data_IF_084118532798
#
_entry.id   IF_084118532798
#
_cell.length_a   1.000
_cell.length_b   1.000
_cell.length_c   1.000
_cell.angle_alpha   90.00
_cell.angle_beta   90.00
_cell.angle_gamma   90.00
#
_symmetry.space_group_name_H-M   'P 1'
#
loop_
_entity.id
_entity.type
_entity.pdbx_description
1 polymer ?
#
# COMPACT_ATOMS: atom_id res chain seq x y z
N UNK A 1 -5.04 62.21 -33.04
CA UNK A 1 -4.18 61.54 -31.57
C UNK A 1 -4.35 60.49 -32.40
N UNK A 2 -3.63 59.37 -32.62
CA UNK A 2 -3.50 58.02 -32.48
C UNK A 2 -2.44 57.49 -30.96
N UNK A 3 -3.33 56.94 -30.17
CA UNK A 3 -2.45 56.64 -29.03
C UNK A 3 -2.04 54.88 -29.17
N UNK A 4 -0.43 54.88 -29.32
CA UNK A 4 0.12 53.81 -29.92
C UNK A 4 -0.13 52.99 -28.52
N UNK A 5 -0.37 51.84 -28.47
CA UNK A 5 -0.23 50.92 -27.22
C UNK A 5 1.49 50.57 -27.15
N UNK A 6 1.69 50.79 -26.36
CA UNK A 6 3.60 50.63 -26.04
C UNK A 6 3.55 49.06 -26.19
N UNK A 7 5.15 48.92 -26.89
CA UNK A 7 5.22 46.86 -26.90
C UNK A 7 5.42 46.41 -25.14
N UNK A 8 5.47 47.10 -24.20
CA UNK A 8 5.51 46.33 -23.14
C UNK A 8 3.70 45.83 -22.76
N UNK A 9 2.73 46.92 -23.26
CA UNK A 9 1.60 45.75 -23.02
C UNK A 9 1.39 44.45 -23.85
N UNK A 10 1.77 44.74 -25.04
CA UNK A 10 1.54 44.12 -26.03
C UNK A 10 1.66 42.50 -25.64
N UNK A 11 3.43 42.43 -25.19
CA UNK A 11 4.36 41.14 -24.65
C UNK A 11 3.61 40.63 -22.95
N UNK A 12 2.96 41.65 -22.23
CA UNK A 12 2.47 41.48 -20.81
C UNK A 12 1.12 40.24 -21.20
N UNK A 13 0.44 40.82 -22.60
CA UNK A 13 -0.70 40.17 -22.59
C UNK A 13 -0.49 38.37 -23.10
N UNK A 14 0.32 38.47 -24.33
CA UNK A 14 0.93 37.07 -24.97
C UNK A 14 1.20 36.24 -23.50
N UNK A 15 2.39 36.47 -22.64
CA UNK A 15 2.47 35.91 -21.59
C UNK A 15 1.44 34.95 -20.87
N UNK A 16 0.72 36.04 -20.45
CA UNK A 16 -0.46 35.63 -19.92
C UNK A 16 -1.77 34.45 -20.61
N UNK A 17 -1.56 35.31 -22.08
CA UNK A 17 -2.58 33.94 -22.89
C UNK A 17 -1.55 32.20 -22.80
N UNK A 18 0.05 32.40 -23.03
CA UNK A 18 0.50 31.39 -23.04
C UNK A 18 0.38 30.29 -21.48
N UNK A 19 0.26 31.18 -20.63
CA UNK A 19 0.41 30.50 -19.19
C UNK A 19 -1.16 30.14 -19.06
N UNK A 20 -2.23 30.78 -19.09
CA UNK A 20 -3.52 30.16 -19.59
C UNK A 20 -3.57 28.90 -20.12
N UNK A 21 -2.91 28.74 -21.13
CA UNK A 21 -3.38 27.88 -22.33
C UNK A 21 -2.45 26.51 -22.10
N UNK A 22 -1.44 26.56 -20.92
CA UNK A 22 -0.89 26.11 -20.38
C UNK A 22 -1.41 25.21 -19.46
N UNK A 23 -2.31 26.18 -18.41
CA UNK A 23 -2.83 25.94 -16.83
C UNK A 23 -4.12 24.78 -18.05
N UNK A 24 -4.65 25.04 -19.16
CA UNK A 24 -6.19 24.80 -19.86
C UNK A 24 -5.23 22.90 -20.18
N UNK A 25 -4.72 23.21 -20.28
CA UNK A 25 -3.78 21.91 -20.70
C UNK A 25 -3.56 20.61 -20.12
N UNK A 26 -3.20 21.34 -18.99
CA UNK A 26 -3.14 20.61 -17.97
C UNK A 26 -3.72 19.69 -17.08
N UNK A 27 -5.12 21.12 -16.64
CA UNK A 27 -6.21 20.53 -16.40
C UNK A 27 -7.11 19.79 -17.46
N UNK A 28 -7.33 19.60 -18.76
CA UNK A 28 -7.69 18.58 -19.57
C UNK A 28 -6.97 17.40 -19.53
N UNK A 29 -5.49 17.31 -19.25
CA UNK A 29 -4.65 15.99 -19.48
C UNK A 29 -5.09 15.23 -17.62
N UNK A 30 -5.22 16.43 -17.06
CA UNK A 30 -5.55 15.45 -15.38
C UNK A 30 -6.82 15.47 -15.33
N UNK A 31 -7.94 15.83 -16.00
CA UNK A 31 -9.41 15.87 -15.82
C UNK A 31 -9.70 14.66 -16.63
N UNK A 32 -8.95 14.16 -17.68
CA UNK A 32 -8.95 13.04 -18.74
C UNK A 32 -8.56 11.86 -17.45
N UNK A 33 -7.10 11.86 -17.09
CA UNK A 33 -6.87 10.67 -16.46
C UNK A 33 -7.54 10.61 -15.18
N UNK A 34 -8.35 11.05 -14.57
CA UNK A 34 -9.01 10.44 -13.60
C UNK A 34 -10.53 10.49 -13.86
N UNK A 35 -11.25 9.95 -15.07
CA UNK A 35 -11.96 9.68 -16.07
C UNK A 35 -12.41 7.83 -15.66
N UNK A 36 -11.25 7.42 -15.88
CA UNK A 36 -11.73 6.10 -15.61
C UNK A 36 -10.10 5.21 -15.44
N UNK A 37 -9.96 4.64 -14.08
CA UNK A 37 -8.51 3.90 -13.35
C UNK A 37 -8.77 2.85 -14.00
N UNK A 38 -7.73 2.61 -14.62
CA UNK A 38 -7.25 1.47 -15.74
C UNK A 38 -7.66 0.21 -14.42
N UNK A 39 -8.13 -1.21 -15.28
CA UNK A 39 -8.55 -1.90 -14.52
C UNK A 39 -7.32 -2.82 -13.88
N UNK A 40 -6.08 -2.45 -14.45
CA UNK A 40 -4.42 -2.81 -13.74
C UNK A 40 -4.50 -2.10 -12.39
N UNK A 41 -5.03 -0.84 -12.47
CA UNK A 41 -4.51 -0.38 -11.22
C UNK A 41 -5.11 -0.95 -9.44
N UNK A 42 -6.47 -1.86 -9.84
CA UNK A 42 -6.67 -2.37 -8.62
C UNK A 42 -5.91 -3.77 -8.23
N UNK A 43 -5.55 -4.52 -9.37
CA UNK A 43 -3.99 -5.53 -9.48
C UNK A 43 -2.57 -5.24 -8.68
N UNK A 44 -2.36 -4.15 -8.97
CA UNK A 44 -1.33 -3.61 -8.37
C UNK A 44 -1.24 -2.88 -7.02
N UNK A 45 -2.99 -2.40 -6.80
CA UNK A 45 -3.19 -1.93 -5.04
C UNK A 45 -3.44 -3.20 -3.97
N UNK A 46 -4.07 -3.73 -4.78
CA UNK A 46 -4.47 -4.92 -3.74
C UNK A 46 -3.45 -5.59 -2.70
N UNK A 47 -2.47 -6.60 -3.69
CA UNK A 47 -1.75 -6.49 -2.65
C UNK A 47 -0.96 -5.90 -1.38
N UNK A 48 -0.43 -4.40 -1.29
CA UNK A 48 -0.72 -3.37 -0.79
C UNK A 48 -1.63 -3.23 0.83
N UNK A 49 -2.86 -3.09 0.18
CA UNK A 49 -3.97 -2.79 0.61
C UNK A 49 -3.89 -3.98 1.49
N UNK A 50 -4.12 -5.49 1.44
CA UNK A 50 -3.90 -6.40 2.17
C UNK A 50 -2.77 -6.48 3.33
N UNK A 51 -1.71 -5.98 3.00
CA UNK A 51 -0.71 -6.00 3.94
C UNK A 51 -0.86 -4.95 4.61
N UNK A 52 -1.70 -3.92 4.80
CA UNK A 52 -2.31 -2.50 5.29
C UNK A 52 -2.83 -3.31 6.59
N UNK A 53 -4.24 -3.91 5.40
CA UNK A 53 -5.05 -4.42 6.09
C UNK A 53 -4.45 -5.68 7.45
N UNK A 54 -3.47 -6.09 7.44
CA UNK A 54 -2.81 -6.82 8.38
C UNK A 54 -2.21 -6.17 9.69
N UNK A 55 -1.64 -5.25 9.15
CA UNK A 55 -1.40 -3.64 10.06
C UNK A 55 -2.71 -3.54 10.84
N UNK A 56 -3.51 -3.14 10.72
CA UNK A 56 -5.01 -2.69 11.04
C UNK A 56 -5.55 -3.97 12.54
N UNK A 57 -5.58 -5.05 11.58
CA UNK A 57 -5.98 -6.37 12.22
C UNK A 57 -4.81 -6.27 13.52
N UNK A 58 -3.41 -5.88 13.56
CA UNK A 58 -2.86 -5.92 14.84
C UNK A 58 -3.33 -5.19 15.58
N UNK A 59 -3.41 -3.96 14.85
CA UNK A 59 -3.68 -3.17 15.84
C UNK A 59 -4.89 -2.95 16.82
N UNK A 60 -5.95 -3.56 16.31
CA UNK A 60 -6.93 -3.44 16.52
C UNK A 60 -7.58 -5.11 17.52
N UNK A 61 -6.61 -5.91 17.38
CA UNK A 61 -6.17 -7.21 18.25
C UNK A 61 -5.88 -7.02 19.95
N UNK A 62 -4.71 -6.06 19.37
CA UNK A 62 -4.00 -5.06 20.69
C UNK A 62 -5.13 -4.59 22.07
N UNK A 63 -5.50 -3.95 20.94
CA UNK A 63 -6.56 -3.21 21.35
C UNK A 63 -8.32 -3.47 22.23
N UNK A 64 -8.09 -5.13 21.80
CA UNK A 64 -9.72 -5.91 21.80
C UNK A 64 -10.82 -5.30 23.05
N UNK A 65 -9.94 -5.08 24.13
CA UNK A 65 -10.37 -4.86 25.62
C UNK A 65 -10.71 -3.51 25.79
N UNK A 66 -10.03 -2.79 25.26
CA UNK A 66 -10.22 -1.15 24.93
C UNK A 66 -11.32 -0.67 24.58
N UNK A 67 -11.65 -1.13 23.23
CA UNK A 67 -12.27 -1.21 22.32
C UNK A 67 -13.84 -1.64 22.76
N UNK A 68 -13.68 -2.76 23.18
CA UNK A 68 -14.99 -3.65 23.87
C UNK A 68 -15.58 -2.66 24.84
N UNK A 69 -14.69 -2.01 25.98
CA UNK A 69 -15.33 -1.19 27.04
C UNK A 69 -15.51 0.02 26.72
N UNK A 70 -15.16 0.70 25.66
CA UNK A 70 -15.82 1.92 24.46
C UNK A 70 -16.95 1.58 24.29
N UNK A 71 -17.83 0.41 23.80
CA UNK A 71 -18.30 -0.24 22.57
C UNK A 71 -18.34 -0.07 21.24
N UNK A 72 -17.08 0.40 21.12
CA UNK A 72 -16.45 -0.10 19.43
C UNK A 72 -16.54 -1.41 19.01
N UNK A 73 -17.14 -1.06 18.13
CA UNK A 73 -16.91 -2.74 17.23
C UNK A 73 -16.42 -2.85 16.09
N UNK A 74 -15.05 -2.84 16.24
CA UNK A 74 -13.84 -3.28 15.07
C UNK A 74 -14.09 -4.86 14.26
N UNK A 75 -13.84 -4.79 13.55
CA UNK A 75 -13.92 -6.51 13.15
C UNK A 75 -13.54 -7.36 13.92
N UNK A 76 -11.90 -7.43 14.85
CA UNK A 76 -11.49 -7.79 15.68
C UNK A 76 -12.18 -8.29 16.99
N UNK A 77 -12.91 -7.17 17.61
CA UNK A 77 -14.55 -7.02 18.32
C UNK A 77 -15.19 -8.12 17.93
N UNK A 78 -16.17 -8.40 16.75
CA UNK A 78 -17.16 -9.10 16.62
C UNK A 78 -17.12 -10.53 16.20
N UNK A 79 -15.47 -10.31 15.79
CA UNK A 79 -14.65 -11.67 15.09
C UNK A 79 -13.89 -12.66 16.72
N UNK A 80 -13.66 -11.74 17.69
CA UNK A 80 -12.91 -12.18 18.55
C UNK A 80 -11.09 -12.48 18.54
N UNK A 81 -10.74 -12.24 19.61
CA UNK A 81 -8.95 -12.54 19.12
C UNK A 81 -8.68 -13.60 18.66
N UNK A 82 -9.24 -14.83 18.85
CA UNK A 82 -8.64 -16.03 18.01
C UNK A 82 -8.90 -16.23 16.42
N UNK A 83 -10.04 -15.80 16.02
CA UNK A 83 -10.23 -15.64 14.69
C UNK A 83 -10.22 -14.53 14.13
N UNK A 84 -9.76 -13.05 15.03
CA UNK A 84 -9.24 -12.21 14.00
C UNK A 84 -8.12 -12.73 13.94
N UNK A 85 -6.77 -13.14 14.74
CA UNK A 85 -5.41 -13.79 14.44
C UNK A 85 -5.59 -14.60 13.38
N UNK A 86 -6.16 -15.68 13.30
CA UNK A 86 -6.36 -16.20 12.14
C UNK A 86 -6.44 -15.91 10.76
N UNK A 87 -7.85 -14.93 10.93
CA UNK A 87 -7.66 -14.24 9.65
C UNK A 87 -6.48 -13.22 9.22
N UNK A 88 -5.64 -12.34 10.38
CA UNK A 88 -4.70 -11.85 10.05
C UNK A 88 -3.12 -12.71 9.22
N UNK A 89 -3.03 -14.03 10.16
CA UNK A 89 -2.74 -14.85 9.49
C UNK A 89 -2.78 -15.16 8.18
N UNK A 90 -4.40 -15.68 7.75
CA UNK A 90 -4.69 -15.89 6.57
C UNK A 90 -4.46 -14.80 5.47
N UNK A 91 -4.33 -13.72 5.54
CA UNK A 91 -4.12 -12.79 5.10
C UNK A 91 -2.61 -12.27 4.26
N UNK A 92 -1.77 -12.02 5.46
CA UNK A 92 -0.19 -12.56 5.41
C UNK A 92 0.51 -13.00 4.52
N UNK A 93 -0.67 -14.45 4.73
CA UNK A 93 -0.08 -15.53 3.54
C UNK A 93 -0.78 -15.40 2.30
N UNK A 94 -1.88 -14.60 2.19
CA UNK A 94 -2.25 -14.55 0.62
C UNK A 94 -1.86 -13.84 -0.27
N UNK A 95 -0.72 -12.61 0.30
CA UNK A 95 -0.20 -11.79 -0.05
C UNK A 95 0.87 -12.07 -0.90
N UNK A 96 1.36 -13.11 -0.80
CA UNK A 96 2.41 -13.94 -1.74
C UNK A 96 2.29 -14.64 -2.90
N UNK A 97 1.01 -15.70 -2.60
CA UNK A 97 0.32 -15.84 -4.36
C UNK A 97 -0.06 -15.63 -4.93
N UNK A 98 -1.22 -13.98 -4.23
CA UNK A 98 -1.48 -13.06 -5.25
C UNK A 98 -0.64 -12.49 -6.00
N UNK A 99 0.81 -12.15 -5.54
CA UNK A 99 1.61 -11.40 -6.21
C UNK A 99 2.27 -11.73 -7.11
N UNK A 100 2.76 -13.61 -6.86
CA UNK A 100 3.16 -14.28 -7.85
C UNK A 100 1.93 -14.75 -8.95
N UNK A 101 0.83 -14.94 -8.72
CA UNK A 101 0.25 -14.99 -9.41
C UNK A 101 -0.21 -13.96 -10.78
N UNK A 102 -0.22 -12.71 -10.37
CA UNK A 102 -0.02 -12.22 -11.10
C UNK A 102 1.34 -11.84 -11.92
N UNK A 103 1.98 -12.05 -11.44
CA UNK A 103 3.44 -11.98 -12.26
C UNK A 103 3.29 -13.33 -13.15
N UNK A 104 3.26 -14.65 -13.02
CA UNK A 104 3.01 -15.70 -13.56
C UNK A 104 1.66 -15.11 -15.03
N UNK A 105 0.69 -14.59 -14.37
CA UNK A 105 -0.36 -14.00 -15.58
C UNK A 105 0.37 -12.89 -16.67
N UNK A 106 1.61 -12.77 -16.52
CA UNK A 106 2.02 -11.10 -17.32
C UNK A 106 1.21 -9.99 -16.99
N UNK A 107 0.16 -9.83 -15.76
CA UNK A 107 -0.75 -8.82 -15.46
C UNK A 107 0.71 -7.27 -14.79
N UNK A 108 1.77 -8.12 -13.91
CA UNK A 108 3.08 -7.17 -13.39
C UNK A 108 4.03 -7.72 -14.08
N UNK A 109 5.03 -6.73 -14.16
CA UNK A 109 6.96 -7.59 -14.45
C UNK A 109 7.08 -8.62 -13.09
N UNK A 110 8.58 -9.09 -13.39
CA UNK A 110 8.76 -10.71 -12.65
C UNK A 110 9.45 -9.70 -11.79
N UNK A 111 10.31 -8.71 -11.67
CA UNK A 111 10.67 -7.92 -10.44
C UNK A 111 9.77 -8.62 -9.11
N UNK A 112 8.58 -8.37 -9.32
CA UNK A 112 7.27 -7.96 -7.94
C UNK A 112 8.18 -9.85 -7.39
N UNK A 113 8.05 -11.04 -8.48
CA UNK A 113 8.80 -11.91 -7.34
C UNK A 113 10.07 -11.54 -6.04
N UNK A 114 10.43 -10.50 -6.17
CA UNK A 114 11.48 -10.58 -5.37
C UNK A 114 10.59 -10.38 -3.87
N UNK A 115 9.38 -10.37 -3.57
CA UNK A 115 8.88 -10.27 -2.75
C UNK A 115 8.72 -11.61 -1.80
N UNK A 116 9.43 -12.87 -2.34
CA UNK A 116 9.62 -13.96 -1.75
C UNK A 116 10.86 -13.95 -1.17
N UNK A 117 11.54 -12.74 -0.66
CA UNK A 117 12.59 -12.36 0.03
C UNK A 117 11.93 -12.22 1.40
N UNK A 118 10.52 -11.47 1.62
CA UNK A 118 9.94 -11.19 3.07
C UNK A 118 9.25 -12.29 3.21
N UNK A 119 9.67 -14.13 2.89
CA UNK A 119 9.04 -15.31 3.55
C UNK A 119 9.62 -15.34 4.80
N UNK A 120 10.88 -14.82 5.24
CA UNK A 120 11.51 -15.57 6.84
C UNK A 120 11.05 -14.46 7.78
N UNK A 121 10.83 -12.96 7.46
CA UNK A 121 9.46 -12.42 7.72
C UNK A 121 8.50 -12.90 8.35
N UNK A 122 7.61 -13.14 7.10
CA UNK A 122 6.17 -14.05 7.11
C UNK A 122 6.49 -15.05 8.50
N UNK A 123 7.12 -16.04 8.07
CA UNK A 123 7.18 -16.74 9.21
C UNK A 123 7.49 -16.71 10.46
N UNK A 124 7.81 -15.53 11.28
CA UNK A 124 8.50 -15.02 12.45
C UNK A 124 7.07 -14.63 12.81
N UNK A 125 6.27 -13.24 11.48
CA UNK A 125 5.11 -12.87 12.04
C UNK A 125 3.50 -13.92 12.39
N UNK A 126 4.04 -15.13 11.49
CA UNK A 126 2.68 -16.01 11.76
C UNK A 126 3.46 -16.78 13.14
N UNK A 127 4.21 -16.88 13.83
CA UNK A 127 4.64 -17.52 14.89
C UNK A 127 3.96 -16.38 15.91
N UNK A 128 3.87 -15.43 16.29
CA UNK A 128 3.52 -14.43 16.66
C UNK A 128 2.42 -14.15 17.00
N UNK A 129 1.72 -13.91 15.84
CA UNK A 129 -0.16 -14.86 15.31
C UNK A 129 -0.38 -16.22 16.15
N UNK A 130 0.21 -16.90 15.83
CA UNK A 130 0.01 -18.12 16.58
C UNK A 130 -0.90 -18.41 17.90
N UNK A 131 0.23 -17.74 18.94
CA UNK A 131 -0.22 -17.82 20.21
C UNK A 131 -0.96 -16.38 20.74
N UNK A 132 -1.63 -16.01 21.97
CA UNK A 132 -2.47 -15.11 22.53
C UNK A 132 -0.91 -14.00 22.94
N UNK A 133 -1.02 -13.06 23.05
CA UNK A 133 -0.11 -12.33 23.97
C UNK A 133 -0.26 -12.80 24.84
N UNK A 134 1.81 -12.70 25.06
CA UNK A 134 2.36 -12.73 26.48
C UNK A 134 1.82 -11.78 27.57
N UNK A 135 1.64 -12.33 28.50
CA UNK A 135 1.22 -11.70 29.92
C UNK A 135 2.24 -10.27 30.64
N UNK A 136 3.42 -10.66 30.17
CA UNK A 136 4.80 -10.13 30.66
C UNK A 136 5.12 -9.60 28.75
N UNK A 137 5.73 -8.32 29.49
CA UNK A 137 6.61 -7.66 28.16
C UNK A 137 7.38 -8.80 28.11
N UNK A 138 8.17 -9.57 26.84
CA UNK A 138 9.37 -10.24 26.47
C UNK A 138 10.72 -9.29 26.80
N UNK A 139 12.13 -9.84 27.12
CA UNK A 139 12.98 -9.27 27.66
C UNK A 139 13.38 -7.98 25.88
N UNK A 140 13.51 -7.08 26.37
CA UNK A 140 13.95 -6.09 25.12
C UNK A 140 12.93 -5.65 24.50
N UNK A 141 11.55 -5.47 24.59
CA UNK A 141 10.30 -5.40 24.06
C UNK A 141 10.23 -3.71 24.24
N UNK A 142 10.37 -3.26 22.75
CA UNK A 142 10.24 -1.34 23.35
C UNK A 142 8.59 -0.73 23.12
N UNK A 143 8.13 -1.88 22.13
CA UNK A 143 7.05 -1.70 21.49
C UNK A 143 5.81 -2.15 22.70
N UNK A 144 5.90 -2.57 23.44
CA UNK A 144 4.41 -3.12 25.12
C UNK A 144 3.54 -2.24 25.21
N UNK A 145 2.15 -2.02 24.93
CA UNK A 145 1.81 -3.43 24.76
C UNK A 145 1.35 -3.89 23.13
N UNK A 146 1.83 -3.25 22.44
CA UNK A 146 1.49 -3.20 20.79
C UNK A 146 2.02 -4.31 20.42
N UNK A 147 1.61 -5.46 20.47
CA UNK A 147 2.30 -7.21 20.34
C UNK A 147 1.70 -7.39 18.66
N UNK A 148 0.83 -7.77 18.30
CA UNK A 148 0.49 -8.11 17.18
C UNK A 148 0.35 -7.40 15.86
N UNK A 149 0.40 -5.81 16.48
CA UNK A 149 0.39 -4.74 15.55
C UNK A 149 2.14 -5.05 15.11
N UNK A 150 2.91 -4.38 16.05
CA UNK A 150 4.31 -4.79 16.02
C UNK A 150 4.83 -5.76 14.66
N UNK A 151 4.52 -7.09 14.90
CA UNK A 151 4.60 -8.28 14.59
C UNK A 151 4.05 -8.20 12.45
N UNK A 152 2.98 -7.41 12.58
CA UNK A 152 2.80 -7.18 11.29
C UNK A 152 3.24 -5.95 10.94
N UNK A 153 3.33 -4.80 11.55
CA UNK A 153 4.39 -3.65 10.71
C UNK A 153 5.60 -4.13 10.33
N UNK A 154 6.71 -5.16 10.83
CA UNK A 154 7.74 -5.44 10.73
C UNK A 154 7.67 -6.35 9.25
N UNK A 155 6.62 -7.33 9.16
CA UNK A 155 6.30 -8.17 8.04
C UNK A 155 5.89 -7.03 7.13
N UNK A 156 4.97 -6.12 6.65
CA UNK A 156 4.41 -5.32 6.20
C UNK A 156 5.28 -4.42 5.43
N UNK A 157 6.99 -4.18 6.45
CA UNK A 157 7.51 -2.86 5.96
C UNK A 157 8.89 -3.96 5.38
N UNK A 158 8.77 -4.75 5.23
CA UNK A 158 9.90 -5.94 4.46
C UNK A 158 9.20 -6.11 3.33
N UNK A 159 7.63 -6.62 3.16
CA UNK A 159 7.13 -7.32 1.95
C UNK A 159 6.55 -6.70 1.11
N UNK A 160 6.44 -5.08 1.54
CA UNK A 160 6.00 -3.50 0.97
C UNK A 160 7.01 -2.64 0.39
N UNK A 161 8.31 -2.93 1.13
CA UNK A 161 9.46 -2.31 0.47
C UNK A 161 9.88 -3.16 -0.72
N UNK A 162 9.66 -4.37 -0.48
CA UNK A 162 10.40 -5.39 -1.84
C UNK A 162 9.14 -5.57 -2.68
N UNK A 163 7.96 -5.09 -2.57
CA UNK A 163 6.86 -4.98 -3.31
C UNK A 163 7.52 -3.64 -4.50
N UNK A 164 7.38 -2.72 -3.60
CA UNK A 164 7.93 -1.45 -4.19
C UNK A 164 8.75 -1.48 -4.83
N UNK A 165 9.76 -1.83 -4.24
CA UNK A 165 11.11 -1.97 -5.26
C UNK A 165 11.13 -2.84 -6.33
N UNK A 166 10.29 -3.75 -6.80
CA UNK A 166 10.06 -4.26 -7.60
C UNK A 166 9.21 -4.14 -8.75
N UNK A 167 8.55 -2.77 -8.15
CA UNK A 167 7.87 -1.88 -8.89
C UNK A 167 8.60 -0.90 -9.55
N UNK A 168 9.55 -0.41 -8.77
CA UNK A 168 10.75 0.53 -9.62
C UNK A 168 11.47 0.15 -10.38
N UNK A 169 11.90 -1.39 -9.84
CA UNK A 169 12.72 -1.95 -10.69
C UNK A 169 11.87 -2.17 -12.28
N UNK A 170 10.86 -3.01 -12.15
CA UNK A 170 9.95 -3.15 -13.68
C UNK A 170 10.05 -1.89 -14.17
N UNK A 171 9.87 -0.78 -13.62
CA UNK A 171 9.92 0.77 -14.43
C UNK A 171 10.78 1.01 -15.03
N UNK A 172 11.85 0.64 -14.50
CA UNK A 172 13.62 1.29 -14.73
C UNK A 172 14.16 -0.17 -15.66
N UNK A 173 13.78 -0.98 -15.49
CA UNK A 173 14.34 -2.46 -15.63
C UNK A 173 13.26 -3.36 -16.33
N UNK A 174 12.79 -3.02 -17.66
CA UNK A 174 11.26 -3.65 -18.25
C UNK A 174 11.84 -4.73 -18.73
N UNK A 175 11.57 -6.31 -18.15
CA UNK A 175 11.91 -7.78 -18.87
C UNK A 175 10.38 -7.87 -19.35
N UNK A 176 10.67 -8.09 -20.55
CA UNK A 176 9.69 -8.71 -20.98
C UNK A 176 9.60 -10.51 -20.43
N UNK A 177 8.46 -11.12 -20.12
CA UNK A 177 8.13 -12.82 -20.15
C UNK A 177 7.95 -13.32 -21.59
N UNK A 178 9.12 -14.87 -21.52
CA UNK A 178 8.88 -14.92 -22.68
C UNK A 178 7.53 -16.02 -23.21
N UNK A 179 6.48 -15.63 -22.49
CA UNK A 179 5.61 -16.44 -22.65
C UNK A 179 4.09 -15.35 -22.50
N UNK A 180 4.78 -14.06 -22.69
CA UNK A 180 3.41 -12.94 -22.52
C UNK A 180 3.48 -12.29 -23.26
#
# INVERSE_FOLDING_TARGET
>A
MAGGLSASSLASCEGRRGFVASAAMIRRRVGSASRAIPGWTWIAALPYAILVTTVLFGKHIDKIEADTKKGVRTMPVLLGERRARDVARILMIAFYPIVIAAVVAGWVGPWLALVVLGIPRLLESLKTFAAPRPETPPHSYVGWPLWFVGAAFVHTRRAGGLLVLGLLLNALLPIKLPWV
#
